data_IF_699604824494
#
_entry.id   IF_699604824494
#
_cell.length_a   1.000
_cell.length_b   1.000
_cell.length_c   1.000
_cell.angle_alpha   90.00
_cell.angle_beta   90.00
_cell.angle_gamma   90.00
#
_symmetry.space_group_name_H-M   'P 1'
#
loop_
_entity.id
_entity.type
_entity.pdbx_description
1 polymer ?
#
# COMPACT_ATOMS: atom_id res chain seq x y z
N UNK A 1 -16.73 -18.17 -7.23
CA UNK A 1 -15.41 -18.72 -6.66
C UNK A 1 -14.96 -17.28 -5.68
N UNK A 2 -14.35 -17.47 -4.50
CA UNK A 2 -14.21 -16.36 -3.70
C UNK A 2 -12.41 -15.96 -4.39
N UNK A 3 -13.39 -14.24 -4.54
CA UNK A 3 -12.15 -13.79 -4.90
C UNK A 3 -10.90 -13.18 -3.64
N UNK A 4 -9.64 -13.77 -3.51
CA UNK A 4 -8.62 -13.79 -3.30
C UNK A 4 -7.16 -13.54 -4.02
N UNK A 5 -6.70 -12.84 -3.27
CA UNK A 5 -5.27 -12.33 -3.60
C UNK A 5 -4.73 -12.16 -2.85
N UNK A 6 -2.98 -13.04 -3.08
CA UNK A 6 -1.73 -12.69 -2.40
C UNK A 6 -0.63 -11.85 -2.85
N UNK A 7 -0.41 -11.02 -2.03
CA UNK A 7 0.71 -9.60 -2.16
C UNK A 7 1.86 -10.18 -1.32
N UNK A 8 3.19 -9.66 -1.94
CA UNK A 8 4.18 -9.60 -0.80
C UNK A 8 4.89 -8.50 -0.93
N UNK A 9 5.31 -7.47 0.09
CA UNK A 9 6.33 -6.57 0.47
C UNK A 9 7.02 -7.39 0.69
N UNK A 10 8.27 -6.02 0.05
CA UNK A 10 9.50 -6.11 -0.08
C UNK A 10 10.15 -5.18 0.93
N UNK A 11 10.70 -5.55 2.05
CA UNK A 11 11.31 -4.11 2.68
C UNK A 11 12.39 -4.40 2.07
N UNK A 12 13.40 -3.30 2.18
CA UNK A 12 14.66 -3.28 1.98
C UNK A 12 15.35 -3.03 3.78
N UNK A 13 16.12 -3.95 3.76
CA UNK A 13 17.34 -3.64 4.99
C UNK A 13 17.52 -2.33 5.00
N UNK A 14 17.69 -1.72 6.36
CA UNK A 14 18.42 -0.74 6.44
C UNK A 14 19.69 -0.70 7.17
N UNK A 15 21.41 -0.37 6.60
CA UNK A 15 22.37 -0.26 7.70
C UNK A 15 22.75 -1.50 7.86
N UNK A 16 22.67 -2.20 6.48
CA UNK A 16 23.06 -3.79 6.76
C UNK A 16 22.22 -4.90 7.39
N UNK A 17 20.96 -4.84 7.66
CA UNK A 17 19.97 -5.55 8.19
C UNK A 17 19.45 -6.35 6.73
N UNK A 18 19.17 -7.47 7.24
CA UNK A 18 18.40 -8.19 6.30
C UNK A 18 17.40 -7.77 5.35
N UNK A 19 16.92 -8.11 4.45
CA UNK A 19 15.78 -7.39 3.43
C UNK A 19 14.53 -8.30 4.11
N UNK A 20 13.47 -7.95 4.25
CA UNK A 20 12.17 -8.57 4.90
C UNK A 20 11.17 -8.50 4.02
N UNK A 21 10.80 -9.81 3.55
CA UNK A 21 9.56 -10.33 3.19
C UNK A 21 8.02 -10.33 3.89
N UNK A 22 6.81 -9.24 3.65
CA UNK A 22 5.67 -9.29 4.46
C UNK A 22 4.69 -9.93 3.26
N UNK A 23 4.26 -11.42 3.50
CA UNK A 23 3.19 -11.83 2.80
C UNK A 23 1.36 -11.18 3.37
N UNK A 24 0.78 -10.78 2.35
CA UNK A 24 -0.60 -10.26 2.72
C UNK A 24 -1.19 -10.92 1.87
N UNK A 25 -2.23 -11.94 2.32
CA UNK A 25 -3.20 -12.76 1.74
C UNK A 25 -4.65 -11.91 2.35
N UNK A 26 -5.19 -11.34 0.90
CA UNK A 26 -6.49 -10.57 0.63
C UNK A 26 -7.74 -11.83 0.56
N UNK A 27 -8.86 -11.10 1.05
CA UNK A 27 -10.07 -12.04 0.81
C UNK A 27 -11.14 -10.45 0.63
N UNK A 28 -12.41 -10.45 -0.49
CA UNK A 28 -13.36 -9.78 -0.22
C UNK A 28 -13.90 -9.54 0.96
N UNK A 29 -14.16 -8.36 1.00
CA UNK A 29 -15.08 -7.53 2.26
C UNK A 29 -16.46 -7.93 2.36
N UNK A 30 -17.23 -7.63 3.04
CA UNK A 30 -18.63 -6.81 3.15
C UNK A 30 -19.32 -6.30 1.93
N UNK A 31 -18.36 -5.15 1.43
CA UNK A 31 -19.11 -4.31 0.53
C UNK A 31 -17.76 -4.38 -0.55
N UNK A 32 -17.94 -3.91 -2.15
CA UNK A 32 -16.54 -4.06 -2.82
C UNK A 32 -15.48 -2.95 -2.69
N UNK A 33 -15.28 -2.42 -2.06
CA UNK A 33 -14.83 -1.16 -1.26
C UNK A 33 -13.53 -2.00 -0.26
N UNK A 34 -14.30 -2.70 0.14
CA UNK A 34 -13.39 -3.67 1.74
C UNK A 34 -12.85 -4.78 1.14
N UNK A 35 -11.57 -4.99 2.17
CA UNK A 35 -10.88 -6.49 2.37
C UNK A 35 -10.47 -6.90 3.32
N UNK A 36 -10.62 -8.37 3.63
CA UNK A 36 -10.00 -8.66 4.65
C UNK A 36 -8.76 -9.17 4.67
N UNK A 37 -7.54 -8.54 5.44
CA UNK A 37 -6.49 -9.31 4.90
C UNK A 37 -5.69 -9.76 6.19
N UNK A 38 -4.09 -10.45 6.47
CA UNK A 38 -4.11 -11.58 7.49
C UNK A 38 -1.95 -11.22 6.59
N UNK A 39 -1.36 -10.98 7.96
CA UNK A 39 -0.06 -10.80 7.65
C UNK A 39 0.98 -12.18 7.82
N UNK A 40 1.47 -12.46 7.09
CA UNK A 40 2.52 -13.74 7.34
C UNK A 40 1.93 -15.19 7.78
N UNK A 41 0.76 -15.72 7.10
CA UNK A 41 0.30 -16.50 7.46
C UNK A 41 -0.11 -16.54 9.12
N UNK A 42 0.02 -15.49 10.26
CA UNK A 42 -1.27 -15.42 11.04
C UNK A 42 -2.53 -14.50 10.89
N UNK A 43 -2.84 -16.04 10.66
CA UNK A 43 -4.43 -16.18 10.65
C UNK A 43 -4.91 -15.92 11.95
N UNK A 44 -4.81 -15.67 13.00
CA UNK A 44 -4.84 -14.85 14.49
C UNK A 44 -5.25 -13.38 14.88
N UNK A 45 -4.86 -12.36 13.80
CA UNK A 45 -4.77 -10.84 13.26
C UNK A 45 -5.36 -10.70 11.54
N UNK A 46 -6.91 -10.31 11.46
CA UNK A 46 -7.43 -9.52 10.24
C UNK A 46 -7.72 -8.51 10.43
N UNK A 47 -7.79 -7.85 9.69
CA UNK A 47 -7.97 -6.78 9.66
C UNK A 47 -8.60 -6.23 8.26
N UNK A 48 -9.87 -4.87 8.55
CA UNK A 48 -10.41 -4.84 7.21
C UNK A 48 -9.97 -3.68 6.74
N UNK A 49 -8.91 -3.78 5.38
CA UNK A 49 -8.47 -2.42 4.68
C UNK A 49 -9.71 -1.88 3.94
N UNK A 50 -10.33 -0.42 3.58
CA UNK A 50 -10.97 0.17 2.95
C UNK A 50 -10.24 0.82 1.79
N UNK A 51 -10.47 1.23 0.47
CA UNK A 51 -10.20 1.19 -0.56
C UNK A 51 -11.07 2.67 -0.66
N UNK A 52 -11.07 3.78 -0.04
CA UNK A 52 -11.27 4.96 -0.20
C UNK A 52 -11.31 5.55 -1.76
N UNK A 53 -10.13 5.09 -2.27
CA UNK A 53 -10.16 5.77 -3.62
C UNK A 53 -9.63 4.57 -4.74
N UNK A 54 -9.63 4.54 -5.81
CA UNK A 54 -8.92 4.24 -6.94
C UNK A 54 -9.42 4.93 -8.78
N UNK A 55 -8.06 4.85 -9.27
CA UNK A 55 -9.00 5.32 -11.12
C UNK A 55 -8.18 4.29 -11.41
N UNK A 56 -8.56 2.96 -11.05
CA UNK A 56 -8.05 1.59 -11.70
C UNK A 56 -7.23 1.72 -12.48
N UNK A 57 -6.13 2.66 -12.74
CA UNK A 57 -5.13 2.67 -13.57
C UNK A 57 -3.79 2.84 -12.92
N UNK A 58 -3.24 3.93 -12.48
CA UNK A 58 -2.55 4.91 -11.97
C UNK A 58 -2.43 5.35 -10.27
N UNK A 59 -3.22 4.88 -8.96
CA UNK A 59 -3.54 5.24 -8.17
C UNK A 59 -4.35 4.72 -7.14
N UNK A 60 -4.30 4.72 -6.11
CA UNK A 60 -5.58 3.62 -5.21
C UNK A 60 -5.02 4.79 -3.46
N UNK A 61 -5.95 5.00 -2.58
CA UNK A 61 -6.17 5.54 -1.13
C UNK A 61 -6.51 4.14 -0.77
N UNK A 62 -5.90 3.58 0.13
CA UNK A 62 -6.24 2.73 1.39
C UNK A 62 -6.01 2.89 2.65
N UNK A 63 -7.23 2.67 3.42
CA UNK A 63 -7.10 2.71 5.09
C UNK A 63 -6.78 1.59 5.17
N UNK A 64 -5.63 1.64 6.03
CA UNK A 64 -5.66 0.44 6.52
C UNK A 64 -5.02 0.86 8.70
N UNK A 65 -5.79 -0.18 9.21
CA UNK A 65 -5.64 -0.02 10.54
C UNK A 65 -4.99 -1.04 11.14
N UNK A 66 -3.66 -1.02 10.90
CA UNK A 66 -2.63 -1.51 10.99
C UNK A 66 -1.36 -0.06 11.54
N UNK A 67 -0.71 -0.41 12.93
CA UNK A 67 -0.26 0.45 14.08
C UNK A 67 -0.94 2.03 13.93
N UNK A 68 -2.31 1.81 14.11
CA UNK A 68 -3.04 3.18 13.90
C UNK A 68 -4.01 2.77 12.94
N UNK A 69 -4.93 4.18 12.79
CA UNK A 69 -5.56 4.42 11.50
C UNK A 69 -4.49 4.84 10.49
N UNK A 70 -4.22 3.80 9.25
CA UNK A 70 -3.09 4.84 8.10
C UNK A 70 -4.15 5.37 6.90
N UNK A 71 -4.01 6.21 6.30
CA UNK A 71 -4.25 6.79 5.19
C UNK A 71 -3.41 6.86 4.29
N UNK A 72 -3.22 6.26 2.91
CA UNK A 72 -2.11 5.59 2.50
C UNK A 72 -2.43 6.19 0.96
N UNK A 73 -1.88 6.90 -0.29
CA UNK A 73 -1.99 6.85 -1.27
C UNK A 73 -0.95 5.84 -2.08
N UNK A 74 -0.87 4.95 -2.57
CA UNK A 74 -0.35 3.85 -3.91
C UNK A 74 -0.04 3.92 -4.94
N UNK A 75 0.35 4.30 -5.46
CA UNK A 75 1.13 4.30 -7.20
C UNK A 75 1.57 3.03 -7.88
N UNK A 76 1.42 3.45 -8.99
CA UNK A 76 1.85 2.73 -9.87
C UNK A 76 3.24 2.86 -10.36
N UNK A 77 4.15 1.86 -10.36
CA UNK A 77 5.87 2.25 -10.66
C UNK A 77 5.79 2.95 -11.73
N UNK A 78 5.12 3.19 -12.66
CA UNK A 78 5.17 3.82 -13.63
C UNK A 78 5.12 5.03 -13.76
N UNK A 79 4.45 5.84 -12.36
CA UNK A 79 3.81 7.06 -12.04
C UNK A 79 4.75 7.82 -10.68
N UNK A 80 5.72 6.67 -9.97
CA UNK A 80 6.08 6.58 -8.91
C UNK A 80 6.84 8.10 -9.15
N UNK A 81 7.60 8.48 -9.96
CA UNK A 81 8.66 10.21 -9.87
C UNK A 81 7.62 11.19 -10.27
N UNK A 82 6.61 10.62 -10.58
CA UNK A 82 5.58 11.96 -11.20
C UNK A 82 4.25 11.56 -11.56
N UNK A 83 3.89 11.68 -9.85
CA UNK A 83 2.64 11.18 -9.35
C UNK A 83 1.53 12.03 -9.61
N UNK A 84 0.18 11.65 -10.73
CA UNK A 84 -0.57 12.25 -11.35
C UNK A 84 -1.19 13.23 -10.34
N UNK A 85 -1.91 14.63 -10.77
CA UNK A 85 -2.26 15.85 -9.54
C UNK A 85 -3.08 15.00 -8.81
N UNK A 86 -4.36 14.70 -9.49
CA UNK A 86 -5.79 13.62 -9.12
C UNK A 86 -5.52 13.01 -7.99
N UNK A 87 -4.30 12.04 -7.94
CA UNK A 87 -4.06 11.48 -6.85
C UNK A 87 -3.85 12.20 -5.72
N UNK A 88 -3.02 13.42 -6.02
CA UNK A 88 -2.92 13.79 -5.00
C UNK A 88 -3.93 14.99 -4.32
N UNK A 89 -4.69 15.32 -5.34
CA UNK A 89 -5.63 15.91 -4.91
C UNK A 89 -6.37 14.97 -3.95
N UNK A 90 -7.09 14.27 -4.50
CA UNK A 90 -7.83 12.83 -3.83
C UNK A 90 -6.97 12.76 -2.15
N UNK A 91 -5.72 12.82 -2.11
CA UNK A 91 -5.50 12.07 -0.66
C UNK A 91 -5.30 12.96 0.00
N UNK A 92 -5.54 14.72 -0.45
CA UNK A 92 -5.74 15.89 0.26
C UNK A 92 -7.01 15.77 0.84
N UNK A 93 -7.85 15.48 -0.21
CA UNK A 93 -9.10 15.55 0.44
C UNK A 93 -9.95 14.57 1.11
N UNK A 94 -8.82 13.13 1.03
CA UNK A 94 -9.86 11.90 1.88
C UNK A 94 -9.36 12.43 2.97
N UNK A 95 -7.68 12.04 2.75
CA UNK A 95 -7.00 11.56 4.55
C UNK A 95 -6.35 13.09 4.76
N UNK A 96 -7.27 14.32 4.45
CA UNK A 96 -6.44 15.49 5.03
C UNK A 96 -4.69 15.89 5.22
N UNK A 97 -4.42 14.94 4.67
CA UNK A 97 -2.70 15.26 4.68
C UNK A 97 -2.37 15.89 3.98
N UNK A 98 -1.00 17.00 4.61
CA UNK A 98 -0.65 17.99 4.38
C UNK A 98 0.73 18.02 4.41
N UNK A 99 1.61 16.48 4.30
CA UNK A 99 2.55 16.38 3.97
C UNK A 99 3.03 15.13 3.56
N UNK A 100 3.91 14.98 2.15
CA UNK A 100 3.94 13.88 1.36
C UNK A 100 5.40 13.42 2.24
N UNK A 101 5.24 12.23 2.72
CA UNK A 101 6.31 11.33 3.42
C UNK A 101 7.05 9.99 2.47
N UNK A 102 7.05 10.40 1.06
CA UNK A 102 7.94 9.46 -0.10
C UNK A 102 9.43 10.09 0.35
N UNK A 103 10.07 9.41 0.25
CA UNK A 103 11.29 9.01 0.14
C UNK A 103 11.97 8.10 -1.08
N UNK A 104 12.31 8.59 -1.83
CA UNK A 104 12.94 7.92 -2.86
C UNK A 104 14.12 7.12 -2.68
N UNK A 105 15.27 7.64 -1.57
CA UNK A 105 16.18 6.81 -1.12
C UNK A 105 16.27 5.64 -0.08
N UNK A 106 14.47 5.63 0.48
CA UNK A 106 14.61 4.31 0.56
C UNK A 106 13.74 3.39 0.23
N UNK A 107 13.65 3.96 -1.57
CA UNK A 107 12.17 2.72 -2.02
C UNK A 107 13.09 2.53 -3.54
N UNK A 108 14.58 3.43 -3.38
CA UNK A 108 15.57 2.97 -4.96
C UNK A 108 15.65 1.32 -4.63
N UNK A 109 16.23 0.91 -5.78
CA UNK A 109 16.11 -0.59 -5.88
C UNK A 109 17.92 -0.60 -6.06
N UNK A 110 18.76 -1.65 -5.40
CA UNK A 110 20.10 -1.05 -5.80
C UNK A 110 20.13 -2.31 -7.32
N UNK A 111 19.41 -2.35 -8.11
CA UNK A 111 19.47 -3.41 -9.49
C UNK A 111 19.52 -2.22 -10.13
N UNK A 112 18.69 -0.73 -10.44
CA UNK A 112 19.40 -0.19 -11.27
C UNK A 112 20.59 0.39 -11.05
N UNK A 113 21.58 -0.31 -11.13
CA UNK A 113 23.31 -0.12 -11.32
C UNK A 113 23.19 -0.83 -13.10
N UNK A 114 23.68 -0.03 -13.85
CA UNK A 114 23.50 -0.46 -15.16
C UNK A 114 24.91 -1.47 -15.25
#
# INVERSE_FOLDING_TARGET
DAKTATYVWMFKGHGGTEKKQAAIHLSAGESPDKVVFTLNDDASQSWVAHFAYTDYKDCVIVEIPYDGDQCQLWVSRRVKDDVPQHCLDQLEDICDVTEKEYSEELCKDDTDDP
#
